data_IF_653118553517
#
_entry.id   IF_653118553517
#
_cell.length_a   1.000
_cell.length_b   1.000
_cell.length_c   1.000
_cell.angle_alpha   90.00
_cell.angle_beta   90.00
_cell.angle_gamma   90.00
#
_symmetry.space_group_name_H-M   'P 1'
#
loop_
_entity.id
_entity.type
_entity.pdbx_description
1 polymer ?
#
# COMPACT_ATOMS: atom_id res chain seq x y z
N UNK A 1 45.93 -61.61 18.69
CA UNK A 1 45.72 -62.06 17.38
C UNK A 1 44.32 -61.61 16.97
N UNK A 2 44.33 -60.92 15.76
CA UNK A 2 43.49 -59.86 14.72
C UNK A 2 42.20 -60.18 15.32
N UNK A 3 41.51 -59.08 14.92
CA UNK A 3 39.49 -58.91 14.86
C UNK A 3 38.86 -59.02 13.51
N UNK A 4 37.75 -59.53 13.57
CA UNK A 4 36.68 -58.89 12.76
C UNK A 4 35.72 -59.86 12.22
N UNK A 5 34.67 -59.30 12.79
CA UNK A 5 33.30 -59.29 12.46
C UNK A 5 32.90 -59.46 10.79
N UNK A 6 32.32 -60.38 10.45
CA UNK A 6 31.22 -60.40 8.62
C UNK A 6 30.38 -59.14 8.68
N UNK A 7 30.68 -58.19 7.96
CA UNK A 7 29.65 -57.28 8.15
C UNK A 7 28.81 -57.54 7.09
N UNK A 8 27.25 -58.13 7.27
CA UNK A 8 26.80 -58.65 6.36
C UNK A 8 26.25 -57.24 5.60
N UNK A 9 26.29 -57.30 4.63
CA UNK A 9 25.32 -56.17 3.51
C UNK A 9 24.50 -56.73 3.27
N UNK A 10 23.43 -56.30 3.91
CA UNK A 10 22.33 -56.47 3.65
C UNK A 10 21.69 -55.38 2.36
N UNK A 11 21.31 -55.78 1.01
CA UNK A 11 20.77 -55.27 0.36
C UNK A 11 19.61 -54.14 0.47
N UNK A 12 18.93 -52.86 0.22
CA UNK A 12 17.95 -52.22 0.89
C UNK A 12 16.78 -53.05 0.14
N UNK A 13 15.47 -53.65 0.77
CA UNK A 13 13.84 -53.84 0.16
C UNK A 13 13.77 -52.71 -0.76
N UNK A 14 13.01 -53.36 -1.79
CA UNK A 14 12.81 -52.37 -2.77
C UNK A 14 11.45 -51.60 -2.59
N UNK A 15 10.95 -51.19 -1.34
CA UNK A 15 10.19 -50.18 -0.36
C UNK A 15 11.00 -48.98 -0.37
N UNK A 16 12.25 -49.50 0.34
CA UNK A 16 12.82 -48.16 0.68
C UNK A 16 13.76 -47.43 -0.53
N UNK A 17 13.64 -47.87 -1.71
CA UNK A 17 14.52 -47.76 -2.97
C UNK A 17 13.34 -46.56 -3.29
N UNK A 18 12.33 -47.49 -3.52
CA UNK A 18 10.91 -46.04 -3.80
C UNK A 18 10.47 -45.14 -3.12
N UNK A 19 10.44 -45.59 -1.71
CA UNK A 19 10.91 -44.18 -0.76
C UNK A 19 11.45 -43.14 -0.94
N UNK A 20 12.82 -43.60 -1.23
CA UNK A 20 13.97 -42.39 -1.44
C UNK A 20 13.76 -41.70 -2.94
N UNK A 21 13.21 -42.38 -3.94
CA UNK A 21 12.77 -41.70 -4.80
C UNK A 21 11.71 -40.42 -4.91
N UNK A 22 10.56 -41.26 -3.97
CA UNK A 22 9.65 -40.05 -3.50
C UNK A 22 10.24 -39.24 -3.15
N UNK A 23 10.87 -38.75 -1.83
CA UNK A 23 11.26 -38.09 -1.11
C UNK A 23 12.14 -37.47 -1.90
N UNK A 24 12.76 -37.74 -2.60
CA UNK A 24 14.27 -37.01 -3.54
C UNK A 24 13.37 -36.24 -4.72
N UNK A 25 12.02 -36.58 -5.39
CA UNK A 25 11.07 -36.26 -6.16
C UNK A 25 10.24 -34.76 -6.03
N UNK A 26 9.77 -34.84 -5.10
CA UNK A 26 9.14 -34.04 -4.10
C UNK A 26 9.84 -33.08 -3.85
N UNK A 27 10.97 -33.12 -3.29
CA UNK A 27 11.59 -31.86 -3.14
C UNK A 27 12.05 -31.04 -4.22
N UNK A 28 12.20 -31.83 -5.35
CA UNK A 28 12.70 -30.93 -6.48
C UNK A 28 10.95 -30.07 -7.21
N UNK A 29 10.22 -30.76 -6.96
CA UNK A 29 8.75 -29.85 -7.64
C UNK A 29 8.50 -29.06 -6.31
N UNK A 30 8.68 -28.42 -4.99
CA UNK A 30 9.07 -27.91 -3.92
C UNK A 30 9.79 -26.65 -4.29
N UNK A 31 10.76 -27.17 -4.52
CA UNK A 31 11.86 -26.20 -5.16
C UNK A 31 11.96 -25.10 -6.34
N UNK A 32 11.00 -26.18 -6.82
CA UNK A 32 10.68 -25.32 -8.92
C UNK A 32 9.35 -24.53 -8.32
N UNK A 33 8.81 -24.89 -8.06
CA UNK A 33 7.62 -23.81 -7.03
C UNK A 33 7.89 -22.67 -6.59
N UNK A 34 8.61 -22.95 -5.52
CA UNK A 34 9.51 -21.98 -4.71
C UNK A 34 9.92 -20.45 -5.17
N UNK A 35 10.49 -20.91 -6.35
CA UNK A 35 11.47 -20.04 -7.81
C UNK A 35 10.45 -19.96 -8.72
N UNK A 36 9.51 -19.92 -8.96
CA UNK A 36 8.75 -19.58 -9.76
C UNK A 36 7.56 -18.53 -9.30
N UNK A 37 7.42 -18.33 -7.78
CA UNK A 37 6.50 -17.57 -6.90
C UNK A 37 7.71 -15.81 -6.69
N UNK A 38 9.06 -16.69 -6.92
CA UNK A 38 9.84 -15.50 -6.62
C UNK A 38 10.46 -14.80 -8.05
N UNK A 39 10.60 -15.51 -9.41
CA UNK A 39 10.73 -14.68 -10.33
C UNK A 39 9.60 -14.22 -11.05
N UNK A 40 8.12 -14.42 -10.48
CA UNK A 40 6.99 -13.93 -10.87
C UNK A 40 6.85 -12.12 -10.22
N UNK A 41 7.50 -11.79 -9.58
CA UNK A 41 7.79 -10.81 -9.04
C UNK A 41 8.76 -9.41 -9.46
N UNK A 42 9.04 -10.19 -10.34
CA UNK A 42 9.92 -8.64 -11.41
C UNK A 42 9.24 -7.86 -11.66
N UNK A 43 8.34 -6.85 -11.24
CA UNK A 43 7.52 -6.42 -11.49
C UNK A 43 8.47 -4.99 -12.53
N UNK A 44 7.43 -5.23 -13.67
CA UNK A 44 7.82 -4.26 -14.87
C UNK A 44 7.44 -3.32 -14.26
N UNK A 45 8.44 -1.99 -14.72
CA UNK A 45 8.77 -0.72 -13.98
C UNK A 45 6.97 0.25 -14.42
N UNK A 46 6.47 -0.43 -15.88
CA UNK A 46 5.54 -0.25 -15.89
C UNK A 46 4.13 -0.41 -15.17
N UNK A 47 4.23 -1.82 -14.79
CA UNK A 47 3.29 -2.53 -13.83
C UNK A 47 3.09 -1.79 -12.26
N UNK A 48 4.12 -1.30 -12.01
CA UNK A 48 3.90 -0.24 -10.86
C UNK A 48 3.31 1.22 -10.76
N UNK A 49 3.62 1.91 -12.10
CA UNK A 49 2.88 3.22 -12.54
C UNK A 49 1.63 3.06 -12.76
N UNK A 50 1.10 2.07 -13.03
CA UNK A 50 -0.13 1.55 -13.60
C UNK A 50 -0.96 1.01 -11.85
N UNK A 51 -0.28 0.53 -11.36
CA UNK A 51 -1.31 0.36 -10.18
C UNK A 51 -1.00 1.48 -9.45
N UNK A 52 0.02 2.90 -9.13
CA UNK A 52 -0.13 4.09 -8.59
C UNK A 52 -1.19 4.90 -9.02
N UNK A 53 -1.73 4.66 -10.63
CA UNK A 53 -2.97 5.70 -11.13
C UNK A 53 -4.02 5.13 -10.64
N UNK A 54 -4.27 3.34 -10.68
CA UNK A 54 -5.28 2.60 -10.18
C UNK A 54 -5.74 3.24 -8.71
N UNK A 55 -4.59 3.37 -7.92
CA UNK A 55 -4.62 3.72 -6.13
C UNK A 55 -5.19 5.09 -6.40
N UNK A 56 -4.70 5.96 -7.29
CA UNK A 56 -5.05 7.78 -6.53
C UNK A 56 -6.63 7.71 -7.64
N UNK A 57 -6.65 7.03 -8.48
CA UNK A 57 -8.33 7.14 -8.94
C UNK A 57 -9.45 6.20 -7.94
N UNK A 58 -8.55 5.31 -7.99
CA UNK A 58 -9.72 4.56 -6.67
C UNK A 58 -9.98 5.58 -5.64
N UNK A 59 -9.22 6.71 -5.11
CA UNK A 59 -9.66 7.36 -3.90
C UNK A 59 -10.05 8.56 -4.05
N UNK A 60 -9.39 8.84 -5.52
CA UNK A 60 -10.70 9.69 -6.50
C UNK A 60 -11.48 10.33 -7.22
N UNK A 61 -12.31 9.37 -7.02
CA UNK A 61 -13.72 9.11 -7.56
C UNK A 61 -13.18 9.13 -9.30
N UNK A 62 -12.26 8.14 -9.39
CA UNK A 62 -11.72 7.65 -10.96
C UNK A 62 -10.72 9.04 -11.78
N UNK A 63 -10.69 10.05 -11.20
CA UNK A 63 -10.10 11.25 -11.35
C UNK A 63 -8.39 11.31 -11.34
N UNK A 64 -7.53 11.57 -11.97
CA UNK A 64 -6.48 11.98 -11.81
C UNK A 64 -6.13 12.90 -10.94
N UNK A 65 -4.95 13.18 -9.86
CA UNK A 65 -4.90 14.30 -9.04
C UNK A 65 -3.63 15.30 -10.06
N UNK A 66 -4.74 16.31 -9.54
CA UNK A 66 -3.90 17.69 -10.59
C UNK A 66 -2.67 18.14 -10.16
N UNK A 67 -2.02 18.26 -8.77
CA UNK A 67 -0.86 18.02 -8.39
C UNK A 67 0.03 16.97 -8.82
N UNK A 68 -0.24 15.78 -9.02
CA UNK A 68 0.50 15.08 -9.89
C UNK A 68 0.66 15.02 -11.01
N UNK A 69 0.05 15.55 -11.79
CA UNK A 69 -0.14 16.01 -13.28
C UNK A 69 0.56 17.29 -13.33
N UNK A 70 0.58 18.19 -12.63
CA UNK A 70 1.32 19.34 -12.89
C UNK A 70 2.76 18.61 -12.24
N UNK A 71 3.26 17.90 -11.39
CA UNK A 71 4.21 17.18 -11.42
C UNK A 71 4.98 16.82 -12.05
N UNK A 72 4.31 15.39 -12.91
CA UNK A 72 4.83 14.75 -14.30
C UNK A 72 4.91 16.00 -15.23
N UNK A 73 4.31 17.01 -15.55
CA UNK A 73 5.05 17.91 -16.62
C UNK A 73 6.02 18.83 -15.92
N UNK A 74 6.62 19.43 -14.85
CA UNK A 74 7.32 20.32 -14.57
C UNK A 74 8.75 19.30 -13.94
N UNK A 75 8.37 18.10 -13.11
CA UNK A 75 9.45 16.94 -12.62
C UNK A 75 9.03 15.81 -12.70
N UNK A 76 9.46 15.40 -14.10
CA UNK A 76 8.71 13.66 -14.42
C UNK A 76 9.64 12.70 -13.13
N UNK A 77 10.90 13.23 -13.16
CA UNK A 77 11.32 11.84 -12.26
C UNK A 77 10.72 11.81 -10.92
N UNK A 78 10.09 12.87 -10.50
CA UNK A 78 9.68 12.90 -8.96
C UNK A 78 8.92 12.33 -9.11
N UNK A 79 7.69 12.66 -10.41
CA UNK A 79 6.19 12.12 -10.50
C UNK A 79 6.20 10.61 -10.84
N UNK A 80 6.81 10.08 -11.35
CA UNK A 80 7.71 8.66 -11.54
C UNK A 80 7.87 8.01 -10.54
N UNK A 81 8.80 8.31 -9.86
CA UNK A 81 8.90 7.99 -8.09
C UNK A 81 7.74 7.76 -7.18
N UNK A 82 7.26 9.36 -7.60
CA UNK A 82 5.94 8.84 -6.48
C UNK A 82 4.87 8.35 -6.89
N UNK A 83 4.34 7.87 -8.40
CA UNK A 83 3.88 6.97 -8.86
C UNK A 83 3.97 6.05 -8.80
N UNK A 84 5.55 5.57 -9.09
CA UNK A 84 5.98 3.85 -9.25
C UNK A 84 5.92 3.56 -8.04
N UNK A 85 6.48 4.32 -7.05
CA UNK A 85 7.21 3.55 -5.56
C UNK A 85 6.09 4.14 -4.69
N UNK A 86 5.73 5.46 -4.26
CA UNK A 86 4.87 5.87 -3.19
C UNK A 86 3.57 5.20 -3.91
N UNK A 87 2.38 5.53 -4.60
CA UNK A 87 1.51 5.23 -5.38
C UNK A 87 1.52 3.25 -5.28
N UNK A 88 2.04 3.01 -6.41
CA UNK A 88 2.32 1.61 -6.81
C UNK A 88 3.08 0.43 -5.96
N UNK A 89 3.51 0.93 -5.30
CA UNK A 89 4.49 -0.25 -4.44
C UNK A 89 3.85 -0.06 -2.64
N UNK A 90 3.89 1.46 -2.08
CA UNK A 90 3.29 1.31 -0.57
C UNK A 90 2.04 1.72 -0.59
N UNK A 91 1.31 2.51 -1.20
CA UNK A 91 -0.23 2.51 -0.82
C UNK A 91 -1.19 1.39 -1.67
N UNK A 92 -0.44 0.94 -2.89
CA UNK A 92 -1.06 -0.42 -3.07
C UNK A 92 -1.10 -1.52 -2.05
N UNK A 93 -0.25 -1.76 -1.63
CA UNK A 93 -0.01 -3.03 -0.66
C UNK A 93 -1.19 -3.64 0.13
N UNK A 94 -1.15 -5.03 -0.20
CA UNK A 94 -2.60 -6.02 1.25
C UNK A 94 -2.11 -4.81 2.48
N UNK A 95 -3.15 -5.60 3.11
CA UNK A 95 -2.96 -5.31 4.65
C UNK A 95 -3.53 -4.67 5.32
N UNK A 96 -3.96 -2.74 4.75
CA UNK A 96 -5.02 -2.27 5.21
C UNK A 96 -6.12 -1.76 4.28
N UNK A 97 -7.28 -1.56 4.66
CA UNK A 97 -8.29 -1.19 3.16
C UNK A 97 -8.03 0.80 3.38
N UNK A 98 -7.98 1.00 2.25
CA UNK A 98 -7.97 2.19 1.29
C UNK A 98 -8.86 3.66 2.74
N UNK A 99 -9.87 3.24 3.03
CA UNK A 99 -10.16 4.55 4.68
C UNK A 99 -9.45 4.39 5.61
N UNK A 100 -8.59 3.26 6.32
CA UNK A 100 -7.99 2.88 7.36
C UNK A 100 -6.81 3.79 6.91
N UNK A 101 -5.93 3.61 5.62
CA UNK A 101 -4.98 4.25 5.42
C UNK A 101 -4.94 6.14 4.88
N UNK A 102 -6.12 6.19 4.42
CA UNK A 102 -6.34 7.75 4.17
C UNK A 102 -6.46 8.44 5.76
N UNK A 103 -7.15 7.73 6.45
CA UNK A 103 -7.68 8.81 8.12
C UNK A 103 -6.27 8.72 8.59
N UNK A 104 -4.72 7.20 9.02
CA UNK A 104 -4.04 7.63 9.31
C UNK A 104 -3.21 8.68 8.83
N UNK A 105 -3.04 8.63 7.51
CA UNK A 105 -2.26 10.10 6.53
C UNK A 105 -2.84 11.33 7.08
N UNK A 106 -3.89 11.06 7.14
CA UNK A 106 -4.91 12.70 7.74
C UNK A 106 -4.30 13.08 9.30
N UNK A 107 -4.21 11.97 10.02
CA UNK A 107 -3.57 11.92 11.35
C UNK A 107 -1.85 12.29 11.08
N UNK A 108 -1.00 11.67 10.18
CA UNK A 108 0.28 11.70 10.26
C UNK A 108 0.74 13.23 9.71
N UNK A 109 -0.24 13.42 8.52
CA UNK A 109 0.16 14.83 7.87
C UNK A 109 -0.41 16.34 8.64
N UNK A 110 -1.42 16.00 9.87
CA UNK A 110 -1.58 16.51 10.50
C UNK A 110 -0.48 16.98 11.39
N UNK A 111 0.12 16.48 12.35
CA UNK A 111 0.81 16.14 13.30
C UNK A 111 1.88 16.28 12.74
N UNK A 112 2.65 16.64 11.77
CA UNK A 112 3.55 17.14 11.10
C UNK A 112 3.38 18.34 10.29
N UNK A 113 2.23 18.72 10.29
CA UNK A 113 2.02 20.06 9.94
C UNK A 113 1.58 20.54 8.64
N UNK A 114 1.91 19.35 7.51
CA UNK A 114 1.84 19.12 6.41
C UNK A 114 0.37 19.26 5.63
N UNK A 115 -0.67 20.51 5.88
CA UNK A 115 -1.71 21.05 5.34
C UNK A 115 -2.01 20.65 4.17
N UNK A 116 -1.06 20.81 2.72
CA UNK A 116 -1.68 20.40 1.23
C UNK A 116 -2.05 18.99 1.30
N UNK A 117 -0.89 18.24 1.94
CA UNK A 117 -1.19 16.94 1.97
C UNK A 117 -2.35 16.54 2.74
N UNK A 118 -2.48 16.64 3.79
CA UNK A 118 -3.42 16.91 4.82
C UNK A 118 -4.86 16.96 4.09
N UNK A 119 -4.98 18.14 3.34
CA UNK A 119 -6.19 18.14 2.86
C UNK A 119 -6.36 17.37 1.46
N UNK A 120 -5.36 17.01 0.79
CA UNK A 120 -5.50 15.91 -0.31
C UNK A 120 -6.13 14.33 0.28
N UNK A 121 -5.50 14.16 1.62
CA UNK A 121 -5.49 12.54 2.29
C UNK A 121 -7.33 13.05 2.41
N UNK A 122 -7.50 13.55 3.46
CA UNK A 122 -8.78 14.31 3.75
C UNK A 122 -10.16 13.97 3.05
N UNK A 123 -9.83 14.54 1.97
CA UNK A 123 -10.33 14.67 0.36
C UNK A 123 -10.79 13.36 -0.03
N UNK A 124 -9.71 12.13 -0.16
CA UNK A 124 -9.67 10.58 0.02
C UNK A 124 -10.51 10.12 0.56
N UNK A 125 -10.16 10.39 2.01
CA UNK A 125 -11.05 9.35 3.18
C UNK A 125 -12.06 9.99 3.03
N UNK A 126 -13.22 10.63 2.38
CA UNK A 126 -13.94 11.12 2.60
C UNK A 126 -14.91 10.58 1.34
N UNK A 127 -14.49 10.27 0.00
CA UNK A 127 -14.57 10.00 -1.15
C UNK A 127 -14.55 8.36 -0.74
N UNK A 128 -13.76 7.68 -0.07
CA UNK A 128 -14.12 5.94 0.42
C UNK A 128 -14.87 6.32 1.69
N UNK A 129 -15.53 6.71 2.28
CA UNK A 129 -16.32 6.38 3.19
C UNK A 129 -16.11 6.91 4.57
N UNK A 130 -15.06 7.47 4.78
CA UNK A 130 -14.37 8.16 6.00
C UNK A 130 -15.96 9.65 6.25
N UNK A 131 -16.13 9.75 7.85
CA UNK A 131 -16.93 11.03 8.27
C UNK A 131 -16.74 12.07 8.24
N UNK A 132 -17.24 13.14 8.30
CA UNK A 132 -16.88 14.58 8.54
C UNK A 132 -16.39 14.51 10.10
N UNK A 133 -17.39 13.86 11.27
CA UNK A 133 -16.70 13.90 12.25
C UNK A 133 -15.80 12.90 12.66
N UNK A 134 -15.45 11.71 11.73
CA UNK A 134 -14.35 10.93 11.74
C UNK A 134 -12.85 11.66 11.80
N UNK A 135 -13.03 12.66 10.75
CA UNK A 135 -11.88 13.68 10.17
C UNK A 135 -11.89 14.16 11.68
N UNK A 136 -12.71 15.19 12.53
CA UNK A 136 -12.96 16.18 13.18
C UNK A 136 -12.78 15.40 14.52
N UNK A 137 -12.90 14.13 14.77
CA UNK A 137 -12.10 13.59 16.28
C UNK A 137 -10.75 13.55 15.82
N UNK A 138 -10.31 13.04 14.69
CA UNK A 138 -8.32 12.82 14.74
C UNK A 138 -8.01 14.61 14.91
N UNK A 139 -8.94 15.58 14.23
CA UNK A 139 -8.07 16.52 14.58
C UNK A 139 -7.80 16.97 16.24
N UNK A 140 -8.54 16.62 17.16
CA UNK A 140 -9.10 16.47 18.53
C UNK A 140 -7.96 15.34 19.05
N UNK A 141 -7.57 14.31 18.88
CA UNK A 141 -6.85 13.62 18.83
C UNK A 141 -5.21 14.35 18.48
N UNK A 142 -5.33 15.39 17.56
CA UNK A 142 -4.07 15.34 17.64
C UNK A 142 -3.40 16.57 18.42
N UNK A 143 -4.06 16.79 19.32
CA UNK A 143 -4.02 17.62 20.61
C UNK A 143 -3.43 17.28 21.35
N UNK A 144 -2.87 15.85 21.54
CA UNK A 144 -2.30 15.16 22.67
C UNK A 144 -1.02 14.70 22.39
N UNK A 145 -0.81 14.07 20.97
CA UNK A 145 0.70 13.76 20.61
C UNK A 145 1.39 15.00 19.66
N UNK A 146 0.61 15.64 19.17
CA UNK A 146 1.47 17.07 18.21
C UNK A 146 1.01 18.14 19.00
N UNK A 147 0.39 18.44 19.81
CA UNK A 147 -0.01 19.71 20.49
C UNK A 147 -1.05 20.76 19.63
N UNK A 148 -1.55 21.59 20.55
CA UNK A 148 -2.57 22.64 19.93
C UNK A 148 -2.07 23.41 18.87
N UNK A 149 -1.08 23.90 18.94
CA UNK A 149 -0.70 24.68 17.69
C UNK A 149 -1.23 23.80 15.91
N UNK A 150 -0.49 22.70 15.80
CA UNK A 150 -0.77 21.28 15.26
C UNK A 150 -2.60 21.35 14.80
N UNK A 151 -2.78 20.98 15.93
CA UNK A 151 -4.43 20.75 15.35
C UNK A 151 -5.21 22.48 15.50
N UNK A 152 -5.03 23.47 15.58
CA UNK A 152 -5.32 24.18 15.13
C UNK A 152 -5.50 24.74 13.87
N UNK A 153 -3.89 24.43 12.99
CA UNK A 153 -3.62 24.31 11.88
C UNK A 153 -4.40 23.23 10.71
N UNK A 154 -4.60 22.37 11.43
CA UNK A 154 -5.40 21.60 10.82
C UNK A 154 -6.96 21.47 10.88
N UNK A 155 -7.03 22.05 11.70
CA UNK A 155 -8.43 22.22 11.82
C UNK A 155 -9.32 23.64 11.13
N UNK A 156 -8.65 24.36 10.66
CA UNK A 156 -8.89 25.42 9.69
C UNK A 156 -8.85 24.73 8.33
N UNK A 157 -7.99 23.56 7.70
CA UNK A 157 -7.55 23.26 6.55
C UNK A 157 -8.55 22.19 6.10
N UNK A 158 -8.83 21.12 7.12
CA UNK A 158 -10.52 20.93 7.24
C UNK A 158 -11.61 21.39 7.02
N UNK A 159 -12.10 22.70 7.60
CA UNK A 159 -12.95 23.75 7.52
C UNK A 159 -12.81 24.06 6.05
N UNK A 160 -11.84 24.99 5.88
CA UNK A 160 -11.79 24.84 3.90
C UNK A 160 -12.31 23.97 3.01
N UNK A 161 -11.75 22.96 2.99
CA UNK A 161 -12.21 21.31 2.59
C UNK A 161 -13.86 21.24 2.58
N UNK A 162 -14.12 21.67 3.95
CA UNK A 162 -15.82 21.02 3.83
C UNK A 162 -16.12 22.34 3.36
N UNK A 163 -16.08 23.24 3.29
CA UNK A 163 -16.20 24.79 2.49
C UNK A 163 -16.05 24.45 0.85
N UNK A 164 -15.28 24.16 0.44
CA UNK A 164 -15.00 23.68 -1.23
C UNK A 164 -15.93 22.72 -1.25
N UNK A 165 -16.19 21.57 -0.34
CA UNK A 165 -17.24 20.23 -1.03
C UNK A 165 -18.42 20.55 -0.96
N UNK A 166 -19.19 21.74 0.19
CA UNK A 166 -20.31 22.22 0.40
C UNK A 166 -20.61 23.22 -0.92
N UNK A 167 -19.65 23.99 -1.77
CA UNK A 167 -19.88 24.72 -2.37
C UNK A 167 -19.78 24.01 -4.07
N UNK A 168 -19.41 23.04 -4.14
CA UNK A 168 -19.14 21.89 -5.29
C UNK A 168 -20.63 21.07 -5.09
N UNK A 169 -21.04 20.61 -3.96
CA UNK A 169 -22.52 20.45 -4.39
C UNK A 169 -23.48 20.92 -4.55
N UNK A 170 -23.36 22.08 -3.81
CA UNK A 170 -24.57 23.65 -4.06
C UNK A 170 -24.85 23.77 -5.87
N UNK A 171 -23.36 23.84 -6.19
CA UNK A 171 -23.04 24.01 -7.55
C UNK A 171 -23.49 23.34 -9.06
N UNK A 172 -23.94 21.86 -8.47
CA UNK A 172 -24.29 20.90 -9.27
C UNK A 172 -23.19 20.29 -9.99
N UNK A 173 -21.84 20.28 -9.40
CA UNK A 173 -20.92 19.75 -10.05
C UNK A 173 -20.67 18.41 -8.86
N UNK A 174 -21.83 17.50 -9.85
CA UNK A 174 -21.69 16.21 -9.01
C UNK A 174 -21.76 15.43 -10.07
N UNK A 175 -21.20 14.19 -10.12
CA UNK A 175 -21.36 12.96 -11.12
C UNK A 175 -21.54 12.99 -12.25
N UNK A 176 -19.79 12.84 -13.08
CA UNK A 176 -19.24 12.09 -14.13
C UNK A 176 -18.11 10.93 -13.08
#
# INVERSE_FOLDING_TARGET
MWTSTKSSSAQPLPEEIEMKAIFSSALAIAMLAGNAVALANTQHPDDRLKRGDDVVRSLNNGQPQANLERMRQEFPFLAQATEGYALGEVWSRPGLDNRTRQLAAVAVMAALGERDLMKVHAGYALNVGATDEELKEMIYLITVPAGFPKAIAASRTLAELFEERRANAATGVERQ
#
